data_IF_411656953905
#
_entry.id   IF_411656953905
#
_cell.length_a   1.000
_cell.length_b   1.000
_cell.length_c   1.000
_cell.angle_alpha   90.00
_cell.angle_beta   90.00
_cell.angle_gamma   90.00
#
_symmetry.space_group_name_H-M   'P 1'
#
loop_
_entity.id
_entity.type
_entity.pdbx_description
1 polymer ?
#
# COMPACT_ATOMS: atom_id res chain seq x y z
N UNK A 1 -5.54 8.04 17.09
CA UNK A 1 -6.07 7.57 18.43
C UNK A 1 -5.17 6.37 19.03
N UNK A 2 -5.73 6.39 20.17
CA UNK A 2 -5.29 5.11 20.83
C UNK A 2 -6.90 4.07 21.19
N UNK A 3 -6.56 3.43 21.21
CA UNK A 3 -7.55 1.86 21.93
C UNK A 3 -7.11 0.89 22.90
N UNK A 4 -7.28 0.92 24.15
CA UNK A 4 -7.18 0.03 25.07
C UNK A 4 -7.56 -1.31 25.07
N UNK A 5 -7.00 -2.23 24.70
CA UNK A 5 -7.22 -3.83 23.77
C UNK A 5 -6.93 -4.92 25.09
N UNK A 6 -7.40 -6.33 24.70
CA UNK A 6 -6.65 -7.83 25.10
C UNK A 6 -5.92 -8.33 23.98
N UNK A 7 -5.42 -7.16 22.92
CA UNK A 7 -4.89 -8.22 22.25
C UNK A 7 -3.50 -8.82 22.32
N UNK A 8 -3.14 -9.75 22.37
CA UNK A 8 -1.66 -10.33 22.83
C UNK A 8 -0.93 -10.71 21.74
N UNK A 9 -1.38 -10.61 20.31
CA UNK A 9 -0.67 -10.90 18.94
C UNK A 9 -0.77 -9.77 18.15
N UNK A 10 -0.51 -9.81 17.08
CA UNK A 10 -0.54 -9.28 15.47
C UNK A 10 -1.53 -9.82 14.57
N UNK A 11 -2.19 -9.19 13.78
CA UNK A 11 -2.88 -10.16 12.93
C UNK A 11 -1.94 -10.92 11.71
N UNK A 12 -2.29 -12.14 11.72
CA UNK A 12 -1.70 -13.23 10.53
C UNK A 12 -1.73 -12.60 9.33
N UNK A 13 -1.53 -12.88 8.30
CA UNK A 13 -2.06 -12.05 6.66
C UNK A 13 -1.80 -13.05 5.58
N UNK A 14 -2.50 -13.36 5.17
CA UNK A 14 -2.62 -14.30 3.78
C UNK A 14 -2.68 -13.71 2.43
N UNK A 15 -2.81 -11.98 2.34
CA UNK A 15 -2.45 -11.88 1.11
C UNK A 15 -1.87 -11.68 -0.02
N UNK A 16 -0.62 -11.86 0.66
CA UNK A 16 0.77 -12.13 -0.29
C UNK A 16 0.76 -13.51 -0.54
N UNK A 17 0.10 -14.09 -0.57
CA UNK A 17 0.10 -15.49 -0.98
C UNK A 17 -0.84 -15.73 -2.07
N UNK A 18 -2.03 -14.56 -2.54
CA UNK A 18 -3.03 -14.03 -3.31
C UNK A 18 -4.36 -14.86 -2.62
N UNK A 19 -4.47 -14.87 -1.37
CA UNK A 19 -5.43 -15.48 -0.87
C UNK A 19 -6.54 -14.23 -0.92
N UNK A 20 -8.11 -14.83 -1.15
CA UNK A 20 -9.29 -13.95 -1.08
C UNK A 20 -10.30 -14.39 -0.27
N UNK A 21 -10.06 -15.32 0.72
CA UNK A 21 -10.94 -15.91 1.40
C UNK A 21 -10.18 -16.50 2.56
N UNK A 22 -10.80 -16.18 3.93
CA UNK A 22 -10.26 -17.12 4.71
C UNK A 22 -11.36 -17.01 5.83
N UNK A 23 -11.21 -18.33 6.90
CA UNK A 23 -12.33 -18.64 8.30
C UNK A 23 -10.78 -17.43 9.22
N UNK A 24 -11.48 -17.21 9.89
CA UNK A 24 -10.94 -16.23 10.85
C UNK A 24 -11.26 -16.16 12.30
N UNK A 25 -11.00 -16.12 13.17
CA UNK A 25 -11.90 -15.40 14.71
C UNK A 25 -11.71 -14.25 14.95
N UNK A 26 -12.68 -13.66 15.12
CA UNK A 26 -12.23 -11.98 15.99
C UNK A 26 -12.40 -12.09 17.02
N UNK A 27 -10.58 -11.36 17.28
CA UNK A 27 -9.72 -10.95 18.40
C UNK A 27 -9.96 -9.69 18.90
N UNK A 28 -10.51 -8.79 18.28
CA UNK A 28 -11.22 -7.59 18.66
C UNK A 28 -12.10 -7.04 18.21
N UNK A 29 -13.33 -6.48 19.08
CA UNK A 29 -14.29 -5.54 17.74
C UNK A 29 -14.65 -4.22 18.61
N UNK A 30 -14.78 -2.92 18.40
CA UNK A 30 -14.89 -1.99 19.07
C UNK A 30 -14.84 -0.98 18.43
N UNK A 31 -15.27 0.38 18.70
CA UNK A 31 -15.65 1.90 17.89
C UNK A 31 -14.30 2.52 18.11
N UNK A 32 -14.16 3.19 17.06
CA UNK A 32 -12.92 4.33 17.29
C UNK A 32 -13.37 5.79 15.99
N UNK A 33 -13.77 6.55 17.28
CA UNK A 33 -15.09 7.59 16.76
C UNK A 33 -16.20 6.92 16.32
N UNK A 34 -17.02 7.32 15.21
CA UNK A 34 -18.07 6.65 14.52
C UNK A 34 -17.74 5.27 13.85
N UNK A 35 -16.58 5.08 13.44
CA UNK A 35 -16.12 3.76 12.86
C UNK A 35 -16.03 2.43 13.97
N UNK A 36 -16.34 1.40 13.33
CA UNK A 36 -16.36 -0.21 14.16
C UNK A 36 -15.80 -0.36 13.30
N UNK A 37 -14.41 -0.94 14.26
CA UNK A 37 -13.20 -1.47 13.99
C UNK A 37 -13.29 -3.45 14.42
N UNK A 38 -12.99 -3.97 13.63
CA UNK A 38 -12.65 -5.39 13.84
C UNK A 38 -11.41 -5.77 13.80
N UNK A 39 -10.69 -6.67 14.13
CA UNK A 39 -9.35 -7.37 14.18
C UNK A 39 -9.66 -8.53 14.69
N UNK A 40 -8.87 -9.20 13.49
CA UNK A 40 -9.06 -11.30 13.46
C UNK A 40 -7.82 -11.48 13.68
N UNK A 41 -7.49 -12.84 14.05
CA UNK A 41 -6.68 -13.29 14.14
C UNK A 41 -5.73 -13.48 12.89
N UNK A 42 -6.29 -13.84 11.23
CA UNK A 42 -5.99 -14.41 10.09
C UNK A 42 -6.62 -13.30 9.56
N UNK A 43 -6.41 -12.53 8.48
CA UNK A 43 -6.54 -11.66 7.04
C UNK A 43 -6.66 -11.78 5.87
N UNK A 44 -7.12 -12.54 4.58
CA UNK A 44 -6.50 -11.84 3.59
C UNK A 44 -6.59 -10.81 2.68
N UNK A 45 -7.73 -9.62 3.86
CA UNK A 45 -6.73 -8.64 3.29
C UNK A 45 -5.97 -7.35 2.94
N UNK A 46 -6.01 -6.85 2.00
CA UNK A 46 -4.04 -5.71 2.08
C UNK A 46 -4.73 -4.63 2.85
N UNK A 47 -3.89 -4.39 4.04
CA UNK A 47 -4.38 -2.82 4.78
C UNK A 47 -3.67 -1.99 3.93
N UNK A 48 -4.70 -0.57 3.59
CA UNK A 48 -3.60 0.91 3.42
C UNK A 48 -2.25 0.81 4.59
N UNK A 49 -0.96 1.13 4.00
CA UNK A 49 0.06 0.46 4.82
C UNK A 49 -0.04 2.77 5.57
N UNK A 50 0.71 2.42 6.43
CA UNK A 50 0.97 3.45 7.65
C UNK A 50 2.27 4.55 6.98
N UNK A 51 3.14 3.42 6.37
CA UNK A 51 4.25 3.58 5.79
C UNK A 51 4.47 4.72 4.58
N UNK A 52 3.62 3.92 3.74
CA UNK A 52 3.36 4.33 2.59
C UNK A 52 1.88 4.28 2.20
N UNK A 53 1.12 5.33 2.36
CA UNK A 53 -0.50 4.84 1.88
C UNK A 53 -1.02 5.70 0.33
N UNK A 54 0.05 4.97 -0.60
CA UNK A 54 -0.22 4.75 -1.65
C UNK A 54 -1.70 4.21 -2.40
N UNK A 55 -1.99 3.69 -2.07
CA UNK A 55 -3.59 2.91 -1.90
C UNK A 55 -4.27 2.82 -1.15
N UNK A 56 -5.82 2.51 -1.05
CA UNK A 56 -6.52 2.08 -0.38
C UNK A 56 -6.57 0.81 0.22
N UNK A 57 -6.90 0.65 1.81
CA UNK A 57 -6.94 -1.20 2.04
C UNK A 57 -7.56 -1.63 1.30
N UNK A 58 -8.38 -3.22 1.04
CA UNK A 58 -9.16 -3.64 0.70
C UNK A 58 -10.35 -3.61 1.08
N UNK A 59 -11.57 -3.69 0.73
CA UNK A 59 -12.74 -4.08 0.70
C UNK A 59 -13.65 -5.02 0.38
N UNK A 60 -14.46 -5.42 1.36
CA UNK A 60 -15.26 -6.46 0.69
C UNK A 60 -16.51 -7.11 1.90
N UNK A 61 -16.22 -8.34 2.06
CA UNK A 61 -17.66 -9.31 3.24
C UNK A 61 -17.05 -9.48 3.86
N UNK A 62 -17.78 -9.68 5.42
CA UNK A 62 -17.53 -11.01 6.99
C UNK A 62 -18.62 -11.05 6.93
N UNK A 63 -18.96 -12.27 6.78
CA UNK A 63 -19.57 -13.08 6.55
C UNK A 63 -20.22 -13.62 8.48
N UNK A 64 -21.02 -13.67 9.55
CA UNK A 64 -21.19 -14.01 10.49
C UNK A 64 -21.57 -15.61 10.68
N UNK A 65 -21.19 -15.84 11.99
CA UNK A 65 -21.74 -17.14 12.19
C UNK A 65 -23.65 -17.36 11.60
N UNK A 66 -23.98 -16.84 12.09
CA UNK A 66 -25.59 -16.83 11.39
C UNK A 66 -25.71 -16.58 10.13
N UNK A 67 -24.56 -16.21 9.33
CA UNK A 67 -25.11 -16.44 7.96
C UNK A 67 -25.05 -14.63 7.40
N UNK A 68 -25.33 -13.49 8.88
CA UNK A 68 -25.54 -12.54 8.51
C UNK A 68 -24.20 -12.30 7.51
N UNK A 69 -24.24 -10.86 6.39
CA UNK A 69 -23.05 -10.66 5.66
C UNK A 69 -22.89 -9.29 5.75
N UNK A 70 -21.87 -8.97 6.11
CA UNK A 70 -21.15 -7.20 6.93
C UNK A 70 -20.67 -6.75 6.10
N UNK A 71 -20.79 -5.71 5.26
CA UNK A 71 -19.50 -5.28 4.45
C UNK A 71 -18.07 -4.41 5.15
N UNK A 72 -17.09 -4.86 5.25
CA UNK A 72 -15.80 -4.51 5.45
C UNK A 72 -15.43 -2.95 3.39
N UNK A 73 -15.73 -2.12 4.52
CA UNK A 73 -15.78 -0.99 3.52
C UNK A 73 -14.18 -0.35 3.39
N UNK A 74 -13.01 -0.65 4.56
CA UNK A 74 -12.05 -0.32 4.06
C UNK A 74 -11.12 -1.74 5.30
N UNK A 75 -9.89 -1.55 4.68
CA UNK A 75 -8.89 -2.21 5.66
C UNK A 75 -7.58 -1.43 6.15
N UNK A 76 -7.22 -1.31 7.47
CA UNK A 76 -5.92 0.08 7.49
C UNK A 76 -5.01 -0.87 8.53
N UNK A 77 -4.30 -0.74 8.46
CA UNK A 77 -2.38 -1.09 9.12
C UNK A 77 -3.10 -0.55 10.51
N UNK A 78 -3.34 -0.61 11.66
CA UNK A 78 -2.64 -0.59 13.05
C UNK A 78 -1.41 -1.20 13.53
N UNK A 79 -1.00 -0.68 14.59
CA UNK A 79 0.17 -0.65 15.68
C UNK A 79 -0.46 -1.25 17.12
N UNK A 80 -0.56 -2.59 17.33
CA UNK A 80 -0.37 -2.69 18.80
C UNK A 80 1.05 -2.67 19.43
N UNK A 81 0.79 -2.45 20.71
CA UNK A 81 2.16 -2.59 21.71
C UNK A 81 1.85 -3.58 22.71
N UNK A 82 2.47 -4.28 22.48
CA UNK A 82 2.37 -5.83 22.93
C UNK A 82 2.45 -5.88 24.47
N UNK A 83 3.07 -4.74 25.01
CA UNK A 83 3.58 -4.92 26.61
C UNK A 83 2.22 -3.97 27.18
N UNK A 84 1.73 -3.15 26.29
CA UNK A 84 0.51 -1.98 27.27
C UNK A 84 -0.73 -2.62 26.74
N UNK A 85 -0.70 -3.59 25.49
CA UNK A 85 -2.29 -3.73 25.10
C UNK A 85 -2.85 -2.28 24.11
N UNK A 86 -1.73 -1.24 24.41
CA UNK A 86 -2.49 -0.24 23.27
C UNK A 86 -2.52 -0.16 21.67
N UNK A 87 -3.37 -0.01 21.04
CA UNK A 87 -3.39 0.06 19.61
C UNK A 87 -3.23 1.15 19.33
N UNK A 88 -2.51 1.59 18.25
CA UNK A 88 -2.43 3.04 17.85
C UNK A 88 -2.74 3.08 16.22
N UNK A 89 -3.59 3.90 16.16
CA UNK A 89 -4.24 4.14 14.35
C UNK A 89 -4.11 5.62 13.88
N UNK A 90 -3.95 5.23 12.78
CA UNK A 90 -3.47 6.64 11.74
C UNK A 90 -2.37 7.64 12.17
N UNK A 91 -2.40 8.60 12.37
CA UNK A 91 -1.50 9.22 12.69
C UNK A 91 -0.96 8.95 14.16
N UNK A 92 -1.19 8.38 14.99
CA UNK A 92 -0.72 8.22 16.40
C UNK A 92 0.26 6.86 15.55
N UNK A 93 -0.24 5.78 15.06
CA UNK A 93 0.86 4.34 14.78
C UNK A 93 1.74 5.00 14.02
N UNK A 94 1.48 6.12 12.87
CA UNK A 94 2.57 6.80 12.12
C UNK A 94 3.87 7.43 12.91
N UNK A 95 3.15 7.46 13.93
CA UNK A 95 4.29 8.75 14.88
C UNK A 95 5.68 7.56 15.63
N UNK A 96 4.67 6.27 15.94
CA UNK A 96 5.60 5.38 16.61
C UNK A 96 6.88 5.00 15.63
N UNK A 97 7.90 4.43 16.62
CA UNK A 97 9.27 4.07 16.27
C UNK A 97 9.04 2.76 15.77
N UNK A 98 9.39 2.37 13.91
CA UNK A 98 9.27 0.96 13.50
C UNK A 98 10.39 0.39 14.15
N UNK A 99 10.19 -0.51 13.71
CA UNK A 99 11.72 -1.81 14.22
C UNK A 99 11.32 -1.84 15.97
N UNK A 100 10.25 -1.24 16.67
CA UNK A 100 10.33 -1.51 17.98
C UNK A 100 10.01 -3.28 17.90
N UNK A 101 10.75 -4.46 18.50
CA UNK A 101 9.76 -5.37 18.97
C UNK A 101 8.96 -5.46 19.78
N UNK A 102 8.88 -4.83 20.34
CA UNK A 102 7.07 -4.29 21.17
C UNK A 102 5.51 -4.64 20.13
N UNK A 103 6.20 -3.71 19.04
CA UNK A 103 5.40 -3.13 18.31
C UNK A 103 5.00 -4.07 17.27
N UNK A 104 3.50 -4.56 17.27
CA UNK A 104 3.08 -5.48 15.73
C UNK A 104 2.14 -4.79 15.16
N UNK A 105 2.21 -5.05 13.92
CA UNK A 105 0.91 -4.82 13.21
C UNK A 105 -0.50 -5.92 12.84
N UNK A 106 -1.08 -5.04 13.35
CA UNK A 106 -2.83 -5.52 13.12
C UNK A 106 -3.58 -5.02 11.55
N UNK A 107 -4.55 -6.00 11.11
CA UNK A 107 -5.21 -5.33 10.37
C UNK A 107 -6.63 -5.12 11.20
N UNK A 108 -6.81 -3.68 10.59
CA UNK A 108 -8.01 -2.85 11.13
C UNK A 108 -9.34 -3.19 9.96
N UNK A 109 -10.74 -4.20 10.10
CA UNK A 109 -11.32 -3.76 8.88
C UNK A 109 -12.57 -3.00 9.76
N UNK A 110 -12.51 -1.73 8.76
CA UNK A 110 -13.52 -0.70 9.08
C UNK A 110 -14.79 -1.32 8.46
N UNK A 111 -16.36 -1.59 9.43
CA UNK A 111 -17.20 -2.38 9.62
C UNK A 111 -18.64 -2.09 9.34
N UNK A 112 -19.69 -2.03 8.99
CA UNK A 112 -20.84 -1.25 9.20
C UNK A 112 -21.42 -1.87 10.46
N UNK A 113 -21.19 -2.87 10.91
CA UNK A 113 -21.52 -3.59 11.96
C UNK A 113 -20.75 -4.71 12.49
N UNK A 114 -20.40 -4.12 13.82
CA UNK A 114 -19.25 -5.40 14.79
C UNK A 114 -19.61 -6.15 15.06
N UNK A 115 -19.21 -7.59 14.28
CA UNK A 115 -19.28 -8.63 15.34
C UNK A 115 -18.99 -9.25 16.53
N UNK A 116 -19.19 -9.73 17.72
CA UNK A 116 -19.25 -9.58 19.09
C UNK A 116 -17.18 -10.19 18.89
N UNK A 117 -16.22 -10.21 19.63
CA UNK A 117 -15.14 -10.29 20.13
C UNK A 117 -15.36 -11.76 20.49
N UNK A 118 -14.76 -12.85 20.23
CA UNK A 118 -14.69 -14.21 19.87
C UNK A 118 -15.42 -15.21 18.78
N UNK A 119 -16.26 -14.61 17.93
CA UNK A 119 -16.70 -15.24 16.62
C UNK A 119 -15.73 -15.73 16.17
N UNK A 120 -16.30 -16.62 15.38
CA UNK A 120 -15.86 -16.95 14.09
C UNK A 120 -16.36 -16.22 12.92
N UNK A 121 -15.54 -15.63 11.81
CA UNK A 121 -16.53 -15.33 11.07
C UNK A 121 -15.66 -15.72 9.06
N UNK A 122 -16.23 -15.27 8.06
CA UNK A 122 -15.93 -15.52 7.25
C UNK A 122 -15.43 -14.67 6.42
N UNK A 123 -13.87 -14.00 6.39
CA UNK A 123 -13.23 -13.18 5.58
C UNK A 123 -13.56 -13.17 4.20
N UNK A 124 -13.92 -12.47 2.95
CA UNK A 124 -13.68 -12.29 1.17
C UNK A 124 -13.47 -10.93 1.09
N UNK A 125 -12.40 -11.09 0.33
CA UNK A 125 -12.35 -9.86 -0.61
C UNK A 125 -12.84 -9.75 -1.72
N UNK A 126 -13.39 -8.10 -1.99
CA UNK A 126 -13.75 -7.87 -3.09
C UNK A 126 -12.95 -8.08 -4.21
N UNK A 127 -12.77 -9.20 -5.06
CA UNK A 127 -11.65 -9.50 -5.83
C UNK A 127 -11.51 -8.35 -6.64
N UNK A 128 -12.61 -8.20 -7.88
CA UNK A 128 -12.72 -7.18 -8.66
C UNK A 128 -11.64 -6.05 -7.97
N UNK A 129 -12.06 -5.29 -7.05
CA UNK A 129 -11.72 -4.26 -6.62
C UNK A 129 -10.04 -3.98 -6.54
N UNK A 130 -9.38 -5.44 -5.66
CA UNK A 130 -8.10 -5.75 -5.40
C UNK A 130 -7.49 -5.69 -6.78
N UNK A 131 -8.26 -6.81 -7.54
CA UNK A 131 -7.21 -7.06 -9.10
C UNK A 131 -6.98 -5.54 -9.88
N UNK A 132 -8.30 -5.25 -9.85
CA UNK A 132 -7.98 -3.39 -10.37
C UNK A 132 -6.91 -2.71 -9.38
N UNK A 133 -6.43 -2.13 -8.61
CA UNK A 133 -5.62 -1.85 -7.96
C UNK A 133 -4.25 -2.46 -7.79
N UNK A 134 -3.79 -3.48 -8.38
CA UNK A 134 -3.15 -4.25 -7.72
C UNK A 134 -2.59 -4.69 -9.53
N UNK A 135 -3.48 -3.95 -10.83
CA UNK A 135 -3.01 -3.75 -12.01
C UNK A 135 -2.61 -2.23 -11.72
N UNK A 136 -2.89 -1.44 -11.47
CA UNK A 136 -2.53 0.10 -11.57
C UNK A 136 -1.15 0.05 -10.58
N UNK A 137 -1.04 -0.29 -9.43
CA UNK A 137 -0.20 -0.25 -8.67
C UNK A 137 1.63 -1.32 -9.39
N UNK A 138 1.20 -2.23 -10.06
CA UNK A 138 2.06 -2.87 -11.32
C UNK A 138 2.48 -1.56 -12.16
N UNK A 139 1.23 -0.95 -12.58
CA UNK A 139 1.18 0.04 -13.92
C UNK A 139 2.38 1.13 -13.31
N UNK A 140 2.04 1.71 -11.90
CA UNK A 140 3.12 2.72 -11.37
C UNK A 140 4.26 1.93 -11.52
N UNK A 141 4.97 1.21 -10.95
CA UNK A 141 6.75 0.53 -10.87
C UNK A 141 6.41 0.48 -12.55
N UNK A 142 6.00 0.37 -13.40
CA UNK A 142 6.67 -0.01 -14.65
C UNK A 142 6.61 1.48 -15.38
N UNK A 143 6.00 2.29 -15.00
CA UNK A 143 5.79 3.81 -15.10
C UNK A 143 7.25 4.40 -14.77
N UNK A 144 7.04 3.89 -13.35
CA UNK A 144 8.74 4.76 -13.15
C UNK A 144 9.89 4.06 -13.63
N UNK A 145 10.60 2.81 -13.92
CA UNK A 145 11.21 2.07 -14.70
C UNK A 145 11.37 3.12 -16.26
N UNK A 146 10.28 2.99 -16.55
CA UNK A 146 10.26 3.65 -18.32
C UNK A 146 10.46 5.11 -18.01
N UNK A 147 9.98 6.09 -16.51
CA UNK A 147 11.07 7.19 -16.34
C UNK A 147 12.49 7.18 -16.05
N UNK A 148 12.71 6.58 -15.33
CA UNK A 148 13.90 6.51 -15.16
C UNK A 148 14.73 6.03 -16.55
N UNK A 149 14.50 4.93 -17.13
CA UNK A 149 15.45 5.16 -18.30
C UNK A 149 15.05 6.12 -19.40
N UNK A 150 14.16 7.15 -19.80
CA UNK A 150 14.29 7.87 -20.25
C UNK A 150 14.85 9.24 -19.92
N UNK A 151 14.79 9.46 -18.18
CA UNK A 151 15.40 10.39 -17.61
C UNK A 151 16.96 10.17 -17.57
N UNK A 152 17.66 9.37 -17.77
CA UNK A 152 19.44 9.01 -17.68
C UNK A 152 19.81 9.58 -18.43
N UNK A 153 19.58 10.58 -19.52
CA UNK A 153 20.49 11.40 -20.52
C UNK A 153 20.30 12.42 -19.73
N UNK A 154 19.67 12.71 -18.22
CA UNK A 154 19.60 14.18 -17.68
C UNK A 154 20.47 14.49 -16.67
N UNK A 155 21.32 13.01 -16.45
CA UNK A 155 21.73 13.10 -15.00
C UNK A 155 23.38 13.72 -15.77
N UNK A 156 24.07 14.27 -15.01
CA UNK A 156 25.39 15.12 -14.97
C UNK A 156 26.45 14.35 -14.64
N UNK A 157 25.87 13.47 -13.48
CA UNK A 157 26.98 12.69 -12.65
C UNK A 157 25.69 11.28 -12.51
N UNK A 158 26.67 10.00 -12.09
CA UNK A 158 26.09 9.19 -11.19
C UNK A 158 25.72 9.71 -10.02
N UNK A 159 24.02 9.35 -9.21
CA UNK A 159 23.81 9.73 -8.01
C UNK A 159 23.84 8.83 -6.97
N UNK A 160 24.38 7.86 -7.63
CA UNK A 160 24.90 6.85 -6.58
C UNK A 160 23.44 5.65 -6.25
N UNK A 161 22.11 5.67 -6.94
CA UNK A 161 21.30 4.73 -6.63
C UNK A 161 20.66 4.44 -8.23
N UNK A 162 20.54 3.02 -8.69
CA UNK A 162 20.26 2.76 -9.93
C UNK A 162 18.62 1.75 -9.42
N UNK A 163 17.60 1.64 -10.51
CA UNK A 163 16.59 0.79 -10.94
C UNK A 163 16.88 -0.39 -10.85
N UNK A 164 15.90 -1.44 -11.02
CA UNK A 164 16.17 -2.95 -11.23
C UNK A 164 16.57 -3.06 -13.13
N UNK A 165 16.56 -2.09 -13.73
CA UNK A 165 17.08 -2.26 -15.23
C UNK A 165 18.39 -1.72 -15.28
N UNK A 166 19.04 -1.32 -13.84
CA UNK A 166 20.18 0.07 -13.88
C UNK A 166 20.43 0.80 -14.47
N UNK A 167 18.84 1.82 -14.41
CA UNK A 167 18.77 2.86 -14.86
C UNK A 167 19.01 3.67 -13.67
N UNK A 168 19.45 5.33 -13.59
CA UNK A 168 19.37 6.30 -12.36
C UNK A 168 17.59 6.46 -12.12
N UNK A 169 18.26 6.27 -10.80
CA UNK A 169 16.84 5.91 -9.85
C UNK A 169 16.41 7.82 -9.89
N UNK A 170 15.51 8.03 -10.65
CA UNK A 170 15.32 9.28 -10.50
C UNK A 170 13.43 9.29 -10.04
N UNK A 171 12.72 8.17 -9.90
CA UNK A 171 11.38 8.18 -9.30
C UNK A 171 11.88 7.91 -7.91
N UNK A 172 12.85 7.30 -6.79
CA UNK A 172 13.04 7.12 -6.02
C UNK A 172 13.60 8.29 -5.44
N UNK A 173 14.80 8.93 -6.22
CA UNK A 173 15.31 10.54 -5.78
C UNK A 173 14.20 11.75 -5.64
N UNK A 174 12.86 11.64 -6.40
CA UNK A 174 12.02 12.78 -6.68
C UNK A 174 10.75 12.23 -6.40
N UNK A 175 10.25 11.06 -5.99
CA UNK A 175 8.81 11.35 -6.04
C UNK A 175 8.45 11.16 -3.98
N UNK A 176 7.53 12.49 -4.61
CA UNK A 176 6.99 13.10 -3.27
C UNK A 176 5.62 12.64 -2.66
N UNK A 177 4.65 12.09 -3.20
CA UNK A 177 3.38 11.55 -3.64
C UNK A 177 3.00 10.72 -4.59
N UNK A 178 2.40 9.39 -4.43
CA UNK A 178 1.83 8.54 -5.37
C UNK A 178 0.63 8.51 -4.55
N UNK A 179 -0.30 8.01 -5.86
CA UNK A 179 -2.19 7.83 -5.34
C UNK A 179 -2.42 7.06 -6.34
N UNK A 180 -2.48 5.90 -5.43
CA UNK A 180 -3.57 4.51 -6.81
C UNK A 180 -4.77 4.59 -6.53
N UNK A 181 -5.53 4.44 -7.45
CA UNK A 181 -7.14 4.09 -7.42
C UNK A 181 -7.18 3.33 -8.76
N UNK A 182 -8.27 2.51 -8.49
CA UNK A 182 -8.79 1.57 -9.44
C UNK A 182 -9.11 1.77 -10.76
N UNK A 183 -9.17 2.93 -10.88
CA UNK A 183 -9.02 3.27 -12.46
C UNK A 183 -7.44 4.15 -13.29
N UNK A 184 -7.15 4.26 -12.16
CA UNK A 184 -5.88 5.58 -12.59
C UNK A 184 -5.32 5.82 -11.61
N UNK A 185 -3.67 6.13 -11.49
CA UNK A 185 -3.02 6.34 -10.76
C UNK A 185 -2.01 7.36 -10.89
N UNK A 186 -1.64 8.46 -10.26
CA UNK A 186 -0.76 9.69 -10.24
C UNK A 186 0.30 9.92 -8.99
N UNK A 187 1.63 10.46 -9.64
CA UNK A 187 2.61 10.02 -8.98
C UNK A 187 3.16 11.78 -9.31
N UNK A 188 3.54 12.01 -7.99
CA UNK A 188 4.03 14.35 -7.93
C UNK A 188 5.64 13.81 -7.68
N UNK A 189 6.22 14.24 -8.64
CA UNK A 189 7.27 14.35 -8.51
C UNK A 189 8.04 16.07 -8.48
N UNK A 190 8.90 15.64 -7.41
CA UNK A 190 9.50 17.06 -6.89
C UNK A 190 11.01 17.31 -7.50
N UNK A 191 10.88 18.36 -8.34
CA UNK A 191 12.49 18.49 -9.18
C UNK A 191 13.27 19.63 -8.42
N UNK A 192 13.45 19.88 -6.99
CA UNK A 192 14.18 21.03 -6.36
C UNK A 192 15.85 20.35 -6.26
N UNK A 193 16.22 21.51 -5.36
CA UNK A 193 17.38 22.20 -5.49
C UNK A 193 18.28 20.54 -4.87
N UNK A 194 17.37 19.62 -3.89
CA UNK A 194 18.61 18.23 -3.76
C UNK A 194 18.48 17.18 -4.77
N UNK A 195 17.47 17.30 -6.01
CA UNK A 195 17.73 16.68 -6.94
C UNK A 195 18.92 17.41 -7.72
N UNK A 196 19.40 18.56 -8.27
CA UNK A 196 20.18 19.17 -8.61
C UNK A 196 21.96 19.10 -7.83
N UNK A 197 21.71 18.70 -6.78
CA UNK A 197 22.60 18.71 -6.14
C UNK A 197 23.22 17.04 -6.63
N UNK A 198 22.29 16.15 -6.55
CA UNK A 198 22.91 14.98 -6.85
C UNK A 198 22.80 14.73 -8.73
N UNK A 199 23.07 15.90 -9.20
CA UNK A 199 23.17 15.82 -11.24
C UNK A 199 22.23 15.84 -11.89
N UNK A 200 20.80 15.70 -11.29
CA UNK A 200 19.68 15.88 -12.66
C UNK A 200 19.84 17.34 -13.00
N UNK A 201 19.79 16.94 -14.39
CA UNK A 201 19.37 18.43 -15.04
C UNK A 201 17.70 18.08 -15.32
N UNK A 202 16.79 18.94 -14.15
CA UNK A 202 15.38 19.55 -14.61
C UNK A 202 15.30 20.05 -15.60
N UNK A 203 16.04 21.11 -15.78
CA UNK A 203 15.22 22.20 -16.68
C UNK A 203 15.66 21.55 -17.91
N UNK A 204 16.62 21.10 -18.25
CA UNK A 204 16.84 20.38 -20.01
C UNK A 204 15.68 19.45 -19.72
N UNK A 205 15.22 18.51 -18.54
CA UNK A 205 14.13 17.47 -18.80
C UNK A 205 12.56 18.48 -18.95
N UNK A 206 12.44 19.33 -18.31
CA UNK A 206 11.17 19.76 -18.41
C UNK A 206 11.20 20.11 -19.76
N UNK A 207 11.97 20.98 -20.81
CA UNK A 207 12.49 21.47 -22.22
C UNK A 207 11.20 21.44 -23.46
N UNK A 208 11.39 19.81 -22.76
CA UNK A 208 10.39 19.08 -23.73
C UNK A 208 9.63 17.77 -23.07
N UNK A 209 8.55 18.60 -22.37
CA UNK A 209 7.24 17.63 -21.31
C UNK A 209 6.90 16.59 -21.98
N UNK A 210 6.30 17.27 -23.85
CA UNK A 210 5.77 16.23 -24.73
C UNK A 210 6.11 14.89 -25.43
N UNK A 211 8.09 15.67 -25.28
CA UNK A 211 8.96 14.57 -25.57
C UNK A 211 9.15 13.65 -25.25
N UNK A 212 9.46 13.73 -23.78
CA UNK A 212 9.57 13.12 -22.88
C UNK A 212 8.16 12.25 -22.65
N UNK A 213 7.44 12.37 -22.52
CA UNK A 213 6.14 12.03 -22.66
C UNK A 213 5.66 10.75 -22.80
N UNK A 214 5.63 11.27 -24.48
CA UNK A 214 6.10 10.50 -25.79
C UNK A 214 6.96 9.17 -25.45
N UNK A 215 8.12 9.42 -25.39
CA UNK A 215 9.72 8.34 -24.95
C UNK A 215 9.20 7.79 -23.98
N UNK A 216 8.36 7.80 -23.04
CA UNK A 216 8.41 7.19 -21.64
C UNK A 216 7.00 6.27 -22.26
N UNK A 217 6.10 6.50 -22.77
CA UNK A 217 5.03 5.58 -23.53
C UNK A 217 5.79 4.69 -24.44
N UNK A 218 6.42 5.05 -24.99
CA UNK A 218 7.25 4.15 -25.84
C UNK A 218 7.69 3.14 -25.45
N UNK A 219 8.38 3.03 -24.24
CA UNK A 219 9.40 2.65 -23.56
C UNK A 219 8.48 1.14 -22.60
N UNK A 220 7.26 1.73 -22.33
CA UNK A 220 5.98 1.30 -21.42
C UNK A 220 5.38 0.26 -22.48
N UNK A 221 4.93 0.93 -23.60
CA UNK A 221 4.11 -0.39 -24.49
C UNK A 221 5.16 -1.28 -25.04
N UNK A 222 6.88 -1.14 -25.04
CA UNK A 222 7.59 -2.54 -25.25
C UNK A 222 8.13 -3.10 -23.93
N UNK A 223 8.11 -2.40 -22.79
CA UNK A 223 8.10 -3.64 -22.11
C UNK A 223 6.30 -4.27 -21.60
N UNK A 224 5.33 -3.96 -22.14
CA UNK A 224 4.38 -4.63 -21.99
C UNK A 224 4.36 -5.63 -23.58
N UNK A 225 4.71 -6.01 -24.38
CA UNK A 225 5.06 -6.91 -25.32
C UNK A 225 5.47 -8.46 -25.23
N UNK A 226 5.91 -8.29 -24.16
CA UNK A 226 6.30 -9.90 -23.89
C UNK A 226 5.74 -9.88 -22.09
N UNK A 227 4.88 -10.86 -22.11
CA UNK A 227 4.10 -10.93 -20.85
C UNK A 227 5.24 -11.41 -19.44
N UNK A 228 5.22 -10.85 -18.30
CA UNK A 228 6.01 -11.35 -17.58
C UNK A 228 5.88 -11.77 -16.43
N UNK A 229 5.53 -12.69 -15.63
CA UNK A 229 4.95 -13.36 -14.32
C UNK A 229 5.50 -11.75 -13.21
N UNK A 230 4.63 -11.39 -12.48
CA UNK A 230 4.78 -10.53 -11.50
C UNK A 230 4.55 -11.43 -10.27
N UNK A 231 6.03 -11.23 -9.48
CA UNK A 231 6.55 -11.76 -8.06
C UNK A 231 5.75 -11.21 -7.27
N UNK A 232 5.39 -11.59 -5.92
CA UNK A 232 5.30 -10.70 -4.80
C UNK A 232 6.04 -11.57 -3.91
N UNK A 233 7.41 -10.91 -2.96
CA UNK A 233 8.17 -11.15 -2.59
C UNK A 233 7.78 -10.22 -1.17
#
# INVERSE_FOLDING_TARGET
MELQTALTSGTRVSFAGGSLRETARVVFSGLAGDEHLVVTDLSPFHPQSLTWPDQPGDRGWMTLADGQKVAVLDSREGLLNLQTGILAIGDTARSLKRGDPDLVSVVLHVVQSAPAAGENVTLEVDHPFRAALSLQHTGVHLAALALNQCAAAFWTKDPGDADSLGAPNLDKAAVARSEIAVDTSTDHYRLGKSLRKKGFDAAAFLADLPGQAAAINTVLRGMLEVPAPVHVT
#
